data_IF_689752319851
#
_entry.id   IF_689752319851
#
_cell.length_a   1.000
_cell.length_b   1.000
_cell.length_c   1.000
_cell.angle_alpha   90.00
_cell.angle_beta   90.00
_cell.angle_gamma   90.00
#
_symmetry.space_group_name_H-M   'P 1'
#
loop_
_entity.id
_entity.type
_entity.pdbx_description
1 polymer ?
#
# COMPACT_ATOMS: atom_id res chain seq x y z
N UNK A 1 -12.48 -10.13 -11.04
CA UNK A 1 -12.39 -9.56 -9.62
C UNK A 1 -12.48 -7.79 -9.42
N UNK A 2 -12.71 -7.68 -8.51
CA UNK A 2 -12.92 -6.46 -8.09
C UNK A 2 -11.47 -5.31 -8.26
N UNK A 3 -11.48 -4.06 -8.07
CA UNK A 3 -10.11 -3.02 -7.94
C UNK A 3 -10.56 -2.49 -7.23
N UNK A 4 -9.03 -2.26 -6.29
CA UNK A 4 -9.24 -0.94 -5.50
C UNK A 4 -8.15 -0.26 -5.14
N UNK A 5 -7.61 0.52 -4.97
CA UNK A 5 -6.59 1.03 -4.28
C UNK A 5 -6.68 2.60 -4.45
N UNK A 6 -5.54 3.84 -4.34
CA UNK A 6 -5.62 4.98 -4.52
C UNK A 6 -5.25 5.76 -5.79
N UNK A 7 -5.49 6.62 -5.71
CA UNK A 7 -5.35 7.83 -7.17
C UNK A 7 -4.36 9.23 -6.06
N UNK A 8 -3.54 9.03 -6.91
CA UNK A 8 -2.31 10.22 -6.63
C UNK A 8 -1.98 10.69 -7.70
N UNK A 9 -1.74 12.46 -7.03
CA UNK A 9 -1.04 13.32 -8.14
C UNK A 9 0.72 13.38 -7.62
N UNK A 10 1.44 13.36 -8.49
CA UNK A 10 2.61 13.35 -8.11
C UNK A 10 2.91 12.30 -6.81
N UNK A 11 3.05 12.72 -5.19
CA UNK A 11 3.22 12.30 -4.08
C UNK A 11 2.03 12.29 -3.12
N UNK A 12 0.68 12.94 -3.62
CA UNK A 12 -0.21 13.83 -2.62
C UNK A 12 -1.23 12.46 -3.26
N UNK A 13 -2.15 12.71 -2.33
CA UNK A 13 -3.18 11.99 -2.94
C UNK A 13 -4.35 12.84 -3.77
N UNK A 14 -5.12 12.35 -4.32
CA UNK A 14 -5.84 13.23 -5.45
C UNK A 14 -7.76 13.08 -5.38
N UNK A 15 -7.89 13.46 -3.94
CA UNK A 15 -9.52 14.02 -3.66
C UNK A 15 -10.69 13.77 -5.20
N UNK A 16 -11.48 13.15 -5.06
CA UNK A 16 -12.15 13.58 -6.24
C UNK A 16 -11.69 13.41 -7.51
N UNK A 17 -10.68 12.82 -7.50
CA UNK A 17 -10.16 12.01 -8.79
C UNK A 17 -11.25 10.99 -9.59
N UNK A 18 -12.03 11.27 -10.87
CA UNK A 18 -12.65 10.48 -11.45
C UNK A 18 -11.72 9.90 -12.64
N UNK A 19 -11.96 8.22 -11.62
CA UNK A 19 -11.30 7.06 -13.01
C UNK A 19 -12.76 6.96 -14.05
N UNK A 20 -12.68 7.17 -15.21
CA UNK A 20 -13.03 6.39 -16.31
C UNK A 20 -12.49 5.50 -16.82
N UNK A 21 -12.85 4.14 -16.53
CA UNK A 21 -11.84 2.95 -17.26
C UNK A 21 -12.79 2.47 -18.66
N UNK A 22 -12.03 1.96 -19.64
CA UNK A 22 -12.89 1.22 -21.07
C UNK A 22 -13.67 2.13 -21.51
N UNK A 23 -13.68 3.45 -22.00
CA UNK A 23 -14.39 4.38 -22.69
C UNK A 23 -15.40 4.46 -21.88
N UNK A 24 -15.48 4.43 -20.38
CA UNK A 24 -16.54 5.11 -19.38
C UNK A 24 -17.73 3.77 -19.10
N UNK A 25 -17.13 2.31 -19.45
CA UNK A 25 -18.01 1.26 -19.21
C UNK A 25 -17.42 1.05 -17.61
N UNK A 26 -16.70 1.12 -17.12
CA UNK A 26 -16.25 1.55 -15.89
C UNK A 26 -16.18 2.67 -15.45
N UNK A 27 -16.65 3.05 -14.27
CA UNK A 27 -16.35 4.32 -13.46
C UNK A 27 -15.93 4.67 -11.87
N UNK A 28 -15.09 5.33 -11.31
CA UNK A 28 -15.32 5.62 -9.84
C UNK A 28 -14.60 6.84 -9.71
N UNK A 29 -14.95 6.92 -8.59
CA UNK A 29 -14.64 8.32 -8.10
C UNK A 29 -13.79 7.99 -6.83
N UNK A 30 -12.77 8.66 -6.97
CA UNK A 30 -11.60 8.59 -5.79
C UNK A 30 -12.32 9.15 -4.36
N UNK A 31 -12.35 8.92 -3.23
CA UNK A 31 -12.99 9.59 -2.29
C UNK A 31 -11.87 10.77 -0.95
N UNK A 32 -11.92 11.12 -0.62
CA UNK A 32 -11.19 12.34 0.56
C UNK A 32 -10.05 12.23 0.60
N UNK A 33 -9.37 10.61 1.02
CA UNK A 33 -8.56 9.79 1.17
C UNK A 33 -8.02 9.33 0.18
N UNK A 34 -8.50 9.85 -0.97
CA UNK A 34 -8.14 9.41 -2.94
C UNK A 34 -8.27 7.65 -2.92
N UNK A 35 -8.89 6.82 -1.94
CA UNK A 35 -9.51 5.67 -2.15
C UNK A 35 -10.47 5.51 -3.60
N UNK A 36 -10.27 5.19 -4.62
CA UNK A 36 -11.28 4.45 -5.65
C UNK A 36 -11.69 2.92 -4.84
N UNK A 37 -12.92 2.13 -5.53
CA UNK A 37 -13.18 1.24 -5.65
C UNK A 37 -14.30 0.62 -6.97
N UNK A 38 -13.31 -0.25 -7.84
CA UNK A 38 -14.34 -0.86 -8.85
C UNK A 38 -14.93 -2.11 -8.63
N UNK A 39 -16.16 -2.39 -8.88
CA UNK A 39 -16.77 -3.91 -8.44
C UNK A 39 -16.35 -4.98 -8.96
N UNK A 40 -15.59 -4.81 -10.37
CA UNK A 40 -15.40 -5.75 -11.78
C UNK A 40 -14.59 -5.30 -12.50
N UNK A 41 -13.15 -5.31 -12.80
CA UNK A 41 -12.49 -5.28 -13.93
C UNK A 41 -12.37 -6.71 -14.04
N UNK A 42 -12.22 -7.09 -15.31
CA UNK A 42 -11.84 -8.55 -15.86
C UNK A 42 -10.23 -8.78 -16.45
N UNK A 43 -9.97 -10.09 -16.93
CA UNK A 43 -8.42 -9.88 -17.26
C UNK A 43 -8.13 -9.45 -18.82
N UNK A 44 -7.24 -8.84 -19.35
CA UNK A 44 -7.05 -8.13 -20.72
C UNK A 44 -7.05 -6.82 -20.22
N UNK A 45 -6.88 -6.24 -21.81
CA UNK A 45 -6.50 -5.03 -21.97
C UNK A 45 -7.35 -3.92 -21.63
N UNK A 46 -7.02 -2.73 -21.19
CA UNK A 46 -7.96 -1.68 -20.54
C UNK A 46 -7.34 -0.45 -20.68
N UNK A 47 -8.11 0.35 -20.74
CA UNK A 47 -7.97 2.10 -21.15
C UNK A 47 -8.28 2.89 -19.66
N UNK A 48 -7.75 4.12 -19.10
CA UNK A 48 -7.99 4.67 -18.14
C UNK A 48 -7.76 6.25 -18.06
N UNK A 49 -8.57 6.75 -18.22
CA UNK A 49 -8.51 8.40 -17.62
C UNK A 49 -8.75 8.62 -16.59
N UNK A 50 -8.12 9.54 -16.02
CA UNK A 50 -7.94 10.37 -14.89
C UNK A 50 -8.89 11.36 -14.54
N UNK A 51 -9.61 12.11 -14.64
CA UNK A 51 -10.07 13.23 -14.47
C UNK A 51 -10.08 13.74 -13.12
N UNK A 52 -9.73 15.44 -12.93
CA UNK A 52 -9.85 16.29 -11.59
C UNK A 52 -11.37 16.59 -11.26
N UNK A 53 -11.96 16.92 -10.35
CA UNK A 53 -12.92 16.66 -10.05
C UNK A 53 -14.14 17.86 -10.48
N UNK A 54 -13.19 18.50 -11.04
CA UNK A 54 -13.94 19.63 -12.19
C UNK A 54 -14.51 19.02 -13.98
N UNK A 55 -13.58 17.84 -14.28
CA UNK A 55 -13.77 17.24 -14.99
C UNK A 55 -12.68 17.52 -16.03
N UNK A 56 -11.59 18.33 -15.91
CA UNK A 56 -10.42 18.25 -16.65
C UNK A 56 -9.35 17.07 -16.51
N UNK A 57 -9.07 16.75 -17.57
CA UNK A 57 -7.99 15.45 -18.13
C UNK A 57 -6.50 15.64 -17.18
N UNK A 58 -6.71 14.78 -15.93
CA UNK A 58 -5.24 15.07 -15.99
C UNK A 58 -4.32 13.66 -16.27
N UNK A 59 -4.58 12.47 -16.81
CA UNK A 59 -3.49 11.89 -17.63
C UNK A 59 -4.54 10.53 -18.01
N UNK A 60 -4.27 10.26 -19.04
CA UNK A 60 -4.70 8.91 -20.07
C UNK A 60 -3.40 7.88 -20.08
N UNK A 61 -3.80 6.54 -20.06
CA UNK A 61 -2.94 5.38 -19.93
C UNK A 61 -3.70 4.28 -20.34
N UNK A 62 -2.73 3.43 -20.62
CA UNK A 62 -3.59 1.81 -20.95
C UNK A 62 -2.37 0.94 -20.26
N UNK A 63 -3.40 0.40 -20.04
CA UNK A 63 -2.87 -1.37 -18.53
C UNK A 63 -3.60 -2.40 -19.18
N UNK A 64 -2.53 -3.59 -18.64
CA UNK A 64 -3.44 -4.93 -18.85
C UNK A 64 -3.10 -5.73 -17.61
N UNK A 65 -4.70 -5.71 -17.42
CA UNK A 65 -4.45 -7.36 -16.02
C UNK A 65 -4.28 -8.51 -17.02
N UNK A 66 -3.11 -9.16 -15.90
CA UNK A 66 -2.92 -10.26 -16.72
C UNK A 66 -3.08 -11.46 -15.44
N UNK A 67 -3.38 -12.10 -15.22
CA UNK A 67 -4.19 -13.25 -14.15
C UNK A 67 -3.28 -14.58 -14.40
N UNK A 68 -2.42 -14.92 -13.62
CA UNK A 68 -1.31 -16.18 -13.63
C UNK A 68 -1.59 -16.62 -12.77
N UNK A 69 -1.60 -18.03 -13.43
CA UNK A 69 -1.17 -19.42 -12.37
C UNK A 69 -0.32 -19.80 -11.84
N UNK A 70 0.85 -19.12 -11.82
CA UNK A 70 2.14 -19.10 -11.12
C UNK A 70 2.53 -17.96 -10.42
N UNK A 71 1.94 -16.70 -10.37
CA UNK A 71 2.12 -15.47 -9.61
C UNK A 71 1.59 -15.65 -8.33
N UNK A 72 2.68 -15.40 -6.70
CA UNK A 72 2.32 -15.40 -5.43
C UNK A 72 1.59 -13.95 -4.98
N UNK A 73 2.27 -13.06 -6.03
CA UNK A 73 1.82 -12.09 -5.60
C UNK A 73 1.25 -10.84 -6.80
N UNK A 74 0.51 -9.92 -6.74
CA UNK A 74 0.68 -8.76 -7.53
C UNK A 74 2.18 -8.20 -7.96
N UNK A 75 2.11 -8.28 -9.18
CA UNK A 75 2.90 -7.08 -9.88
C UNK A 75 2.94 -6.35 -11.07
N UNK A 76 3.31 -5.54 -11.28
CA UNK A 76 3.41 -4.01 -12.38
C UNK A 76 4.84 -3.91 -13.11
N UNK A 77 4.71 -4.62 -14.39
CA UNK A 77 6.00 -4.14 -14.62
C UNK A 77 5.70 -3.07 -16.05
N UNK A 78 6.23 -2.31 -16.13
CA UNK A 78 6.54 -1.11 -17.75
C UNK A 78 6.94 -1.89 -18.77
N UNK A 79 6.50 -1.40 -19.69
CA UNK A 79 6.56 -2.22 -20.91
C UNK A 79 7.79 -0.70 -22.11
N UNK A 80 8.44 -1.05 -23.13
CA UNK A 80 9.10 0.19 -23.82
C UNK A 80 8.13 1.19 -24.17
N UNK A 81 7.09 0.30 -24.81
CA UNK A 81 5.67 1.58 -25.31
C UNK A 81 5.15 2.39 -24.17
N UNK A 82 5.19 2.19 -23.00
CA UNK A 82 4.75 2.86 -21.88
C UNK A 82 3.72 2.13 -21.51
N UNK A 83 2.97 0.89 -22.12
CA UNK A 83 2.13 0.11 -21.49
C UNK A 83 2.45 -0.63 -19.74
N UNK A 84 1.74 -0.61 -19.44
CA UNK A 84 1.71 -1.08 -18.07
C UNK A 84 0.92 -2.38 -18.26
N UNK A 85 1.69 -4.06 -17.38
CA UNK A 85 0.97 -5.05 -16.83
C UNK A 85 0.86 -5.36 -15.52
N UNK A 86 -0.45 -5.54 -15.15
CA UNK A 86 -0.32 -5.73 -13.61
C UNK A 86 -0.43 -7.27 -13.98
N UNK A 87 0.16 -8.48 -13.18
CA UNK A 87 0.20 -9.69 -13.62
C UNK A 87 0.11 -9.77 -11.90
N UNK A 88 -1.15 -10.80 -12.10
CA UNK A 88 -2.26 -11.36 -10.56
C UNK A 88 -2.31 -12.73 -10.51
N UNK A 89 -2.17 -13.29 -9.21
CA UNK A 89 -2.68 -13.98 -9.15
C UNK A 89 -3.68 -14.64 -9.21
N UNK A 90 -3.92 -16.32 -9.57
CA UNK A 90 -4.82 -17.20 -9.84
C UNK A 90 -6.06 -16.79 -8.58
N UNK A 91 -7.35 -16.34 -8.44
CA UNK A 91 -8.36 -17.30 -7.61
C UNK A 91 -8.07 -15.17 -6.74
N UNK A 92 -7.27 -14.44 -6.89
CA UNK A 92 -7.57 -12.85 -6.46
C UNK A 92 -8.97 -12.43 -6.67
N UNK A 93 -9.64 -11.91 -5.21
CA UNK A 93 -10.87 -11.51 -5.47
C UNK A 93 -10.70 -9.79 -5.79
N UNK A 94 -9.75 -9.10 -5.31
CA UNK A 94 -9.72 -7.96 -4.92
C UNK A 94 -8.18 -7.44 -5.54
N UNK A 95 -7.90 -6.61 -6.68
CA UNK A 95 -6.87 -6.44 -7.27
C UNK A 95 -6.35 -5.11 -7.09
N UNK A 96 -5.59 -4.44 -5.81
CA UNK A 96 -5.15 -3.48 -5.45
C UNK A 96 -3.88 -3.05 -6.66
N UNK A 97 -4.56 -1.63 -6.96
CA UNK A 97 -3.52 -1.00 -8.00
C UNK A 97 -3.53 0.42 -7.28
N UNK A 98 -2.67 1.18 -7.31
CA UNK A 98 -2.40 2.76 -7.12
C UNK A 98 -1.93 3.43 -8.47
N UNK A 99 -3.02 4.30 -9.12
CA UNK A 99 -2.70 5.10 -10.22
C UNK A 99 -1.85 6.28 -9.57
N UNK A 100 -0.81 6.92 -10.03
CA UNK A 100 -0.02 8.12 -9.77
C UNK A 100 -0.17 8.67 -11.31
N UNK A 101 -0.73 9.92 -11.07
CA UNK A 101 -1.02 11.04 -12.27
C UNK A 101 0.37 11.67 -12.19
N UNK A 102 1.49 11.52 -13.28
CA UNK A 102 2.93 12.60 -13.24
C UNK A 102 2.85 13.87 -13.37
N UNK A 103 3.45 15.09 -13.39
CA UNK A 103 3.67 15.93 -13.76
C UNK A 103 3.35 16.18 -15.36
N UNK A 104 3.96 15.24 -15.75
CA UNK A 104 3.47 15.23 -17.24
C UNK A 104 2.73 14.63 -18.11
N UNK A 105 1.47 14.44 -17.32
CA UNK A 105 0.43 13.77 -17.58
C UNK A 105 0.34 12.62 -17.89
N UNK A 106 1.38 11.66 -17.87
CA UNK A 106 1.35 10.61 -17.61
C UNK A 106 0.94 9.55 -16.34
N UNK A 107 0.43 8.34 -16.36
CA UNK A 107 0.33 7.88 -15.21
C UNK A 107 1.09 6.18 -15.21
N UNK A 108 1.60 6.77 -13.72
CA UNK A 108 2.36 5.04 -13.33
C UNK A 108 1.29 4.39 -12.54
N UNK A 109 1.59 2.63 -12.61
CA UNK A 109 0.29 2.08 -12.24
C UNK A 109 1.56 1.24 -11.01
N UNK A 110 1.01 1.56 -9.78
CA UNK A 110 1.71 0.59 -9.21
C UNK A 110 1.07 -0.62 -8.12
N UNK A 111 1.50 -1.92 -7.87
CA UNK A 111 1.12 -2.62 -6.96
C UNK A 111 0.36 -1.60 -5.37
N UNK A 112 -0.82 -1.68 -5.54
CA UNK A 112 -1.36 -1.04 -3.95
C UNK A 112 -1.56 -1.77 -2.51
N UNK A 113 -1.65 -1.28 -1.76
CA UNK A 113 -1.44 -2.26 -0.53
C UNK A 113 -3.09 -2.46 0.18
N UNK A 114 -3.44 -3.87 0.03
CA UNK A 114 -4.91 -3.86 1.13
C UNK A 114 -4.96 -3.08 2.72
N UNK A 115 -5.80 -2.60 2.49
CA UNK A 115 -6.13 -1.69 3.46
C UNK A 115 -7.27 -2.57 4.33
N UNK A 116 -6.59 -3.01 5.74
CA UNK A 116 -7.19 -4.30 6.44
C UNK A 116 -8.59 -3.44 6.86
N UNK A 117 -9.59 -3.60 6.38
CA UNK A 117 -11.27 -3.51 6.78
C UNK A 117 -11.31 -3.49 8.41
N UNK A 118 -11.63 -2.96 9.02
CA UNK A 118 -11.58 -3.18 10.66
C UNK A 118 -12.72 -4.16 10.87
N UNK A 119 -12.17 -5.47 11.40
CA UNK A 119 -13.55 -6.50 11.42
C UNK A 119 -14.07 -5.92 12.46
N UNK A 120 -15.80 -5.79 12.18
CA UNK A 120 -16.89 -5.50 12.41
C UNK A 120 -17.27 -6.18 13.81
N UNK A 121 -16.34 -5.79 14.92
CA UNK A 121 -16.92 -6.58 15.94
C UNK A 121 -18.50 -6.83 16.17
N UNK A 122 -19.06 -7.74 16.34
CA UNK A 122 -20.26 -8.44 15.89
C UNK A 122 -21.01 -7.59 17.43
N UNK A 123 -22.09 -7.19 17.34
CA UNK A 123 -22.73 -6.83 18.64
C UNK A 123 -22.90 -7.75 19.13
N UNK A 124 -22.09 -7.59 20.65
CA UNK A 124 -22.30 -8.99 21.75
C UNK A 124 -24.20 -8.14 21.93
N UNK A 125 -25.52 -9.40 21.35
CA UNK A 125 -26.45 -9.58 22.09
C UNK A 125 -26.55 -9.36 23.54
N UNK A 126 -26.93 -8.51 24.09
CA UNK A 126 -27.46 -8.40 25.46
C UNK A 126 -27.98 -10.06 26.05
N UNK A 127 -27.91 -10.71 27.09
CA UNK A 127 -28.83 -11.76 27.20
C UNK A 127 -30.10 -10.70 28.56
N UNK A 128 -31.45 -10.85 28.34
CA UNK A 128 -32.38 -10.72 29.00
C UNK A 128 -31.94 -11.32 30.67
N UNK A 129 -32.42 -10.61 31.20
CA UNK A 129 -31.75 -10.60 32.84
C UNK A 129 -33.20 -11.63 33.24
N UNK A 130 -33.05 -12.43 33.71
CA UNK A 130 -34.45 -12.99 35.03
C UNK A 130 -33.38 -13.83 35.63
N UNK A 131 -33.03 -14.22 36.18
CA UNK A 131 -33.14 -15.10 37.94
C UNK A 131 -32.17 -15.68 38.21
N UNK A 132 -31.21 -15.08 39.37
CA UNK A 132 -30.56 -16.08 40.71
C UNK A 132 -28.98 -16.59 40.38
N UNK A 133 -28.33 -16.71 41.66
CA UNK A 133 -26.88 -16.07 41.53
C UNK A 133 -26.03 -17.61 41.52
N UNK A 134 -24.94 -17.56 41.01
CA UNK A 134 -23.80 -18.35 41.48
C UNK A 134 -22.43 -17.67 41.73
N UNK A 135 -22.41 -18.01 43.24
CA UNK A 135 -21.54 -17.04 43.63
C UNK A 135 -20.39 -17.75 43.63
N UNK A 136 -18.69 -17.41 43.02
CA UNK A 136 -17.51 -17.47 43.46
C UNK A 136 -17.19 -17.71 41.73
N UNK A 137 -16.48 -16.81 41.72
CA UNK A 137 -14.83 -16.65 40.35
C UNK A 137 -14.11 -16.46 41.27
N UNK A 138 -12.89 -16.82 40.95
CA UNK A 138 -11.13 -16.22 41.16
C UNK A 138 -10.94 -15.53 39.96
N UNK A 139 -11.14 -14.65 39.70
CA UNK A 139 -10.26 -13.97 38.82
C UNK A 139 -8.58 -14.16 38.75
N UNK A 140 -8.44 -15.16 37.43
CA UNK A 140 -7.07 -15.04 36.68
C UNK A 140 -7.42 -14.89 35.24
N UNK A 141 -6.66 -13.90 34.84
CA UNK A 141 -6.45 -12.85 33.64
C UNK A 141 -5.46 -13.85 33.22
N UNK A 142 -5.94 -14.05 32.45
CA UNK A 142 -4.76 -15.12 31.39
C UNK A 142 -4.88 -14.54 30.43
N UNK A 143 -3.34 -13.63 30.49
CA UNK A 143 -2.98 -13.04 29.17
C UNK A 143 -2.38 -14.06 28.00
N UNK A 144 -2.15 -13.42 26.77
CA UNK A 144 -1.95 -14.73 25.92
C UNK A 144 -0.55 -15.52 26.20
N UNK A 145 -0.94 -16.78 25.97
CA UNK A 145 0.03 -17.76 25.72
C UNK A 145 0.41 -17.70 24.15
N UNK A 146 0.99 -17.22 23.32
CA UNK A 146 1.33 -17.46 21.91
C UNK A 146 2.94 -16.60 21.61
N UNK A 147 3.68 -16.89 22.61
CA UNK A 147 4.85 -16.77 21.92
C UNK A 147 5.62 -17.98 22.40
N UNK A 148 5.58 -18.89 21.13
CA UNK A 148 6.67 -20.03 21.08
C UNK A 148 6.34 -19.83 19.41
N UNK A 149 7.41 -19.61 18.84
CA UNK A 149 8.75 -19.67 18.13
C UNK A 149 9.84 -18.87 18.61
N UNK A 150 10.98 -18.80 18.75
CA UNK A 150 12.22 -18.55 18.28
C UNK A 150 13.18 -17.53 19.38
N UNK A 151 13.63 -17.17 20.72
CA UNK A 151 14.16 -16.29 21.41
C UNK A 151 15.66 -16.34 20.84
N UNK A 152 16.17 -16.90 19.92
CA UNK A 152 17.36 -16.57 19.17
C UNK A 152 17.41 -15.67 17.99
N UNK A 153 16.15 -15.57 17.55
CA UNK A 153 16.21 -14.37 16.14
C UNK A 153 16.46 -13.02 16.59
N UNK A 154 15.41 -12.79 17.82
CA UNK A 154 15.11 -12.04 18.58
C UNK A 154 16.73 -10.69 18.98
N UNK A 155 17.61 -11.53 19.41
CA UNK A 155 18.86 -11.14 20.07
C UNK A 155 19.41 -10.36 18.82
N UNK A 156 19.27 -10.92 17.65
CA UNK A 156 19.86 -10.43 16.42
C UNK A 156 19.32 -8.88 15.48
N UNK A 157 18.28 -8.63 16.02
CA UNK A 157 17.84 -7.38 15.47
C UNK A 157 18.44 -5.95 16.65
N UNK A 158 19.02 -6.48 17.70
CA UNK A 158 19.24 -5.31 18.95
C UNK A 158 20.57 -4.74 18.58
N UNK A 159 21.47 -5.88 17.76
CA UNK A 159 23.01 -5.43 17.92
C UNK A 159 22.90 -5.19 16.20
N UNK A 160 21.77 -4.79 15.31
CA UNK A 160 22.04 -4.50 14.36
C UNK A 160 21.47 -2.78 13.97
N UNK A 161 20.79 -2.21 15.01
CA UNK A 161 20.28 -0.82 14.91
C UNK A 161 20.84 0.17 15.67
N UNK A 162 21.86 -0.28 16.28
CA UNK A 162 22.88 0.43 16.95
C UNK A 162 24.57 0.72 15.85
N UNK A 163 24.74 -0.65 15.25
CA UNK A 163 25.78 0.09 14.30
C UNK A 163 25.14 0.76 12.76
N UNK A 164 24.49 0.72 12.00
CA UNK A 164 24.02 1.75 11.34
C UNK A 164 24.32 3.07 11.92
N UNK A 165 23.62 3.60 13.07
CA UNK A 165 23.42 4.83 13.70
C UNK A 165 25.21 5.55 14.08
N UNK A 166 25.85 3.90 14.29
CA UNK A 166 27.25 4.58 14.03
C UNK A 166 27.94 4.96 12.90
N UNK A 167 27.71 4.17 12.20
CA UNK A 167 28.61 4.36 10.92
C UNK A 167 28.19 5.65 9.94
N UNK A 168 26.93 5.99 10.58
CA UNK A 168 26.38 7.65 9.75
C UNK A 168 27.30 8.65 10.51
N UNK A 169 27.45 8.04 12.15
CA UNK A 169 28.09 9.30 12.42
C UNK A 169 29.79 9.35 12.37
N UNK A 170 30.19 7.95 11.86
CA UNK A 170 31.63 8.27 11.47
C UNK A 170 32.14 8.97 10.21
N UNK A 171 30.75 8.28 9.53
CA UNK A 171 30.68 8.91 7.68
C UNK A 171 30.75 10.28 7.65
N UNK A 172 30.23 11.15 8.47
CA UNK A 172 29.57 12.24 8.70
C UNK A 172 31.40 13.30 9.16
N UNK A 173 32.10 12.31 10.38
CA UNK A 173 33.38 12.63 10.85
C UNK A 173 34.65 12.46 9.87
N UNK A 174 34.09 11.57 8.79
CA UNK A 174 35.79 11.74 7.58
C UNK A 174 35.57 12.80 6.23
N UNK A 175 33.90 13.00 6.56
CA UNK A 175 33.92 14.41 5.61
C UNK A 175 34.15 15.51 6.29
N UNK A 176 34.42 15.90 7.44
CA UNK A 176 34.16 17.03 7.82
C UNK A 176 36.06 17.01 8.22
N UNK A 177 36.90 15.97 8.95
CA UNK A 177 38.72 15.85 8.23
C UNK A 177 38.76 15.74 6.50
N UNK A 178 37.71 15.58 5.70
CA UNK A 178 38.63 15.97 4.35
C UNK A 178 38.77 17.30 3.91
N UNK A 179 37.58 18.09 4.49
CA UNK A 179 37.32 19.85 4.02
C UNK A 179 38.34 20.62 5.09
N UNK A 180 38.95 19.76 5.84
CA UNK A 180 39.98 20.62 6.82
C UNK A 180 41.24 20.18 6.36
N UNK A 181 42.18 19.05 6.05
CA UNK A 181 42.83 19.19 4.81
C UNK A 181 42.99 19.66 3.38
N UNK A 182 41.78 19.97 2.79
CA UNK A 182 42.14 20.78 1.81
C UNK A 182 42.01 22.36 1.74
N UNK A 183 42.46 23.07 2.87
CA UNK A 183 42.50 23.92 2.86
C UNK A 183 43.59 24.91 3.97
N UNK A 184 44.64 23.38 4.54
CA UNK A 184 45.66 24.37 4.58
C UNK A 184 46.51 24.32 3.20
N UNK A 185 47.12 25.96 3.58
CA UNK A 185 47.95 26.44 2.74
C UNK A 185 49.24 25.63 2.25
N UNK A 186 49.50 25.33 1.29
CA UNK A 186 50.85 24.95 0.92
C UNK A 186 52.07 25.98 1.37
N UNK A 187 52.28 26.34 1.67
CA UNK A 187 53.92 26.89 2.08
C UNK A 187 55.16 26.15 1.68
#
# INVERSE_FOLDING_TARGET
MGMRGNVYRGKNLFPGAKLDIDLGEIKAEAGKDGAYSVDVIKDGFHVVTITDENGEVAGKTTFSVSVSDTATETTVIKLDDGSQIAIVPKGTETLWLDFVVNDDGTITIVPGTPVEEPTSEVPVTKPSDSGNPIMNNPVISKTGELIRENPLAAAAVFLCGLSLIFFIILRKKRKDDEEEENTKPVC
#
